data_IF_667139159474
#
_entry.id   IF_667139159474
#
_cell.length_a   1.000
_cell.length_b   1.000
_cell.length_c   1.000
_cell.angle_alpha   90.00
_cell.angle_beta   90.00
_cell.angle_gamma   90.00
#
_symmetry.space_group_name_H-M   'P 1'
#
loop_
_entity.id
_entity.type
_entity.pdbx_description
1 polymer ?
#
# COMPACT_ATOMS: atom_id res chain seq x y z
N UNK A 1 28.63 10.91 9.11
CA UNK A 1 28.39 12.24 8.38
C UNK A 1 29.90 13.01 8.32
N UNK A 2 31.22 12.40 8.58
CA UNK A 2 32.38 12.82 8.41
C UNK A 2 32.37 13.12 6.81
N UNK A 3 31.66 11.45 6.02
CA UNK A 3 32.29 12.01 4.74
C UNK A 3 31.10 12.90 3.72
N UNK A 4 30.18 13.13 4.53
CA UNK A 4 29.72 14.54 4.02
C UNK A 4 29.93 15.58 4.04
N UNK A 5 30.73 15.89 5.88
CA UNK A 5 31.44 16.90 5.91
C UNK A 5 32.64 17.14 4.93
N UNK A 6 33.24 16.40 4.42
CA UNK A 6 34.45 17.03 3.21
C UNK A 6 34.09 16.70 1.93
N UNK A 7 32.95 16.12 1.33
CA UNK A 7 32.62 16.33 0.19
C UNK A 7 31.29 17.04 0.39
N UNK A 8 32.16 18.35 -0.28
CA UNK A 8 31.38 19.52 -0.55
C UNK A 8 30.48 19.48 -1.84
N UNK A 9 29.74 18.00 -1.80
CA UNK A 9 28.69 18.04 -2.68
C UNK A 9 27.49 18.00 -2.56
N UNK A 10 26.59 18.96 -2.50
CA UNK A 10 24.97 19.01 -2.73
C UNK A 10 24.26 18.41 -3.39
N UNK A 11 23.94 17.26 -3.06
CA UNK A 11 23.40 16.51 -4.04
C UNK A 11 21.89 17.03 -4.65
N UNK A 12 21.54 18.01 -4.30
CA UNK A 12 20.71 19.24 -4.35
C UNK A 12 21.41 20.47 -5.32
N UNK A 13 20.20 20.29 -6.90
CA UNK A 13 21.35 21.63 -7.56
C UNK A 13 22.28 21.71 -7.71
N UNK A 14 23.45 20.65 -7.60
CA UNK A 14 24.88 20.44 -8.00
C UNK A 14 24.95 20.66 -9.41
N UNK A 15 26.35 21.16 -9.71
CA UNK A 15 26.52 21.64 -11.08
C UNK A 15 26.56 20.39 -12.18
N UNK A 16 27.30 19.20 -11.20
CA UNK A 16 27.06 17.91 -11.96
C UNK A 16 25.98 17.05 -11.99
N UNK A 17 25.17 17.33 -11.42
CA UNK A 17 23.86 16.65 -11.51
C UNK A 17 22.49 17.12 -12.42
N UNK A 18 21.95 16.70 -13.43
CA UNK A 18 20.79 17.19 -14.07
C UNK A 18 19.37 17.84 -12.99
N UNK A 19 19.48 19.15 -13.59
CA UNK A 19 18.22 19.93 -12.88
C UNK A 19 17.14 18.53 -12.76
N UNK A 20 17.22 18.18 -13.93
CA UNK A 20 15.68 16.93 -13.37
C UNK A 20 15.62 16.24 -12.59
N UNK A 21 16.30 15.94 -12.00
CA UNK A 21 16.72 14.50 -11.12
C UNK A 21 16.49 15.03 -9.77
N UNK A 22 16.86 16.15 -9.29
CA UNK A 22 16.38 16.96 -8.65
C UNK A 22 15.12 17.38 -8.35
N UNK A 23 14.37 17.76 -9.58
CA UNK A 23 13.07 18.00 -9.57
C UNK A 23 11.91 16.20 -9.43
N UNK A 24 12.41 15.11 -10.11
CA UNK A 24 12.06 13.96 -9.64
C UNK A 24 12.24 13.45 -8.07
N UNK A 25 13.41 13.95 -8.11
CA UNK A 25 13.49 13.37 -6.32
C UNK A 25 12.35 14.28 -5.45
N UNK A 26 12.36 15.21 -5.68
CA UNK A 26 11.42 16.26 -5.07
C UNK A 26 9.78 15.67 -5.05
N UNK A 27 9.68 15.35 -6.35
CA UNK A 27 7.78 15.06 -6.60
C UNK A 27 7.71 13.24 -5.98
N UNK A 28 9.08 12.39 -5.77
CA UNK A 28 9.13 11.62 -5.18
C UNK A 28 8.55 11.25 -3.54
N UNK A 29 8.81 12.99 -3.36
CA UNK A 29 8.25 12.92 -1.88
C UNK A 29 6.86 13.49 -1.47
N UNK A 30 6.62 14.33 -2.65
CA UNK A 30 5.22 14.87 -2.80
C UNK A 30 3.85 13.43 -3.15
N UNK A 31 4.42 12.69 -4.24
CA UNK A 31 3.90 11.27 -4.90
C UNK A 31 4.01 10.70 -3.67
N UNK A 32 4.68 10.59 -2.68
CA UNK A 32 4.33 9.60 -1.23
C UNK A 32 3.55 10.15 -0.33
N UNK A 33 3.84 11.46 -0.33
CA UNK A 33 3.00 12.09 1.05
C UNK A 33 1.52 12.22 0.73
N UNK A 34 1.27 12.37 -0.79
CA UNK A 34 -0.30 11.80 -1.06
C UNK A 34 -1.15 11.06 -0.27
N UNK A 35 -0.80 9.61 -0.70
CA UNK A 35 -1.33 8.66 -0.10
C UNK A 35 -1.37 8.47 1.68
N UNK A 36 -0.30 8.80 1.42
CA UNK A 36 -0.33 9.10 3.46
C UNK A 36 -1.16 9.04 4.20
N UNK A 37 -1.32 10.67 3.25
CA UNK A 37 -2.45 11.65 4.43
C UNK A 37 -3.33 11.37 4.36
N UNK A 38 -3.86 10.55 2.65
CA UNK A 38 -5.05 10.01 2.42
C UNK A 38 -5.41 8.82 3.88
N UNK A 39 -4.80 7.81 3.45
CA UNK A 39 -4.51 6.77 4.38
C UNK A 39 -4.93 7.60 5.75
N UNK A 40 -3.57 8.09 6.34
CA UNK A 40 -3.93 8.83 8.08
C UNK A 40 -5.41 8.78 8.61
N UNK A 41 -5.81 9.71 7.51
CA UNK A 41 -7.83 10.40 7.70
C UNK A 41 -8.45 8.75 7.49
N UNK A 42 -8.17 7.71 6.48
CA UNK A 42 -9.07 6.61 6.32
C UNK A 42 -8.48 6.01 7.20
N UNK A 43 -7.81 5.25 7.76
CA UNK A 43 -7.32 3.98 8.97
C UNK A 43 -7.85 4.57 9.95
N UNK A 44 -8.48 6.27 10.93
CA UNK A 44 -9.65 6.14 11.97
C UNK A 44 -10.90 5.68 11.87
N UNK A 45 -11.08 5.28 10.56
CA UNK A 45 -12.81 5.01 10.38
C UNK A 45 -12.62 3.45 10.25
N UNK A 46 -11.89 3.05 10.25
CA UNK A 46 -11.96 1.56 9.53
C UNK A 46 -11.17 0.51 11.04
N UNK A 47 -11.45 -0.87 10.65
CA UNK A 47 -11.03 -1.62 12.02
C UNK A 47 -9.90 -2.24 11.61
N UNK A 48 -8.90 -2.21 12.26
CA UNK A 48 -7.20 -2.71 12.27
C UNK A 48 -7.06 -4.01 11.35
N UNK A 49 -7.98 -4.68 11.19
CA UNK A 49 -8.46 -5.73 10.48
C UNK A 49 -8.64 -5.36 9.21
N UNK A 50 -9.78 -4.67 8.93
CA UNK A 50 -9.81 -4.29 7.49
C UNK A 50 -8.98 -3.43 6.59
N UNK A 51 -7.75 -2.85 7.69
CA UNK A 51 -6.53 -1.64 6.87
C UNK A 51 -5.61 -3.20 6.48
N UNK A 52 -5.54 -3.83 7.84
CA UNK A 52 -4.30 -5.22 6.95
C UNK A 52 -5.03 -6.00 5.60
N UNK A 53 -5.90 -5.73 5.59
CA UNK A 53 -6.49 -6.72 4.27
C UNK A 53 -6.40 -5.21 2.78
N UNK A 54 -6.71 -4.33 3.32
CA UNK A 54 -6.13 -3.30 2.16
C UNK A 54 -5.32 -3.11 1.98
N UNK A 55 -4.30 -3.24 2.51
CA UNK A 55 -2.18 -3.39 2.37
C UNK A 55 -2.22 -4.44 1.50
N UNK A 56 -3.07 -5.66 1.22
CA UNK A 56 -2.63 -6.43 0.30
C UNK A 56 -3.10 -5.91 -1.06
N UNK A 57 -3.56 -4.70 -1.44
CA UNK A 57 -3.63 -4.28 -2.79
C UNK A 57 -2.12 -3.14 -3.32
N UNK A 58 -1.29 -3.19 -2.46
CA UNK A 58 -0.27 -2.90 -2.73
C UNK A 58 0.34 -3.76 -3.55
N UNK A 59 1.05 -4.86 -2.93
CA UNK A 59 1.67 -5.76 -3.59
C UNK A 59 0.98 -6.38 -4.73
N UNK A 60 -0.46 -6.45 -5.06
CA UNK A 60 -1.44 -6.52 -5.87
C UNK A 60 -1.13 -5.38 -6.95
N UNK A 61 -0.72 -4.41 -6.98
CA UNK A 61 -0.17 -3.01 -7.98
C UNK A 61 0.77 -3.18 -8.44
N UNK A 62 2.00 -3.29 -7.34
CA UNK A 62 3.38 -3.97 -7.70
C UNK A 62 3.23 -4.63 -8.48
N UNK A 63 2.73 -6.48 -8.60
CA UNK A 63 2.67 -7.18 -9.20
C UNK A 63 2.41 -6.63 -10.70
N UNK A 64 1.05 -5.76 -10.89
CA UNK A 64 0.35 -5.78 -12.11
C UNK A 64 1.25 -4.44 -12.62
N UNK A 65 2.12 -4.08 -12.03
CA UNK A 65 3.08 -2.93 -12.15
C UNK A 65 4.44 -3.63 -13.24
N UNK A 66 4.70 -4.72 -12.88
CA UNK A 66 6.00 -5.99 -13.07
C UNK A 66 5.42 -6.65 -14.08
N UNK A 67 3.97 -6.60 -13.93
CA UNK A 67 3.60 -7.65 -15.48
C UNK A 67 3.58 -6.52 -16.55
N UNK A 68 2.99 -5.73 -16.42
CA UNK A 68 2.09 -4.58 -17.51
C UNK A 68 3.86 -3.39 -17.90
N UNK A 69 4.10 -3.28 -17.26
CA UNK A 69 5.00 -2.11 -17.79
C UNK A 69 6.27 -2.81 -17.42
N UNK A 70 7.02 -3.25 -17.20
CA UNK A 70 8.40 -4.42 -16.66
C UNK A 70 8.25 -5.94 -17.51
N UNK A 71 7.66 -6.09 -17.81
CA UNK A 71 7.42 -7.51 -18.69
C UNK A 71 7.90 -8.35 -18.06
N UNK A 72 8.41 -8.60 -17.11
CA UNK A 72 9.00 -9.06 -16.29
C UNK A 72 8.45 -11.11 -16.28
N UNK A 73 9.42 -11.90 -16.68
CA UNK A 73 8.58 -13.28 -16.76
C UNK A 73 7.96 -13.56 -15.19
N UNK A 74 7.09 -14.11 -15.17
CA UNK A 74 6.21 -14.70 -14.37
C UNK A 74 6.71 -15.75 -13.83
N UNK A 75 7.67 -16.28 -12.73
CA UNK A 75 8.41 -17.37 -12.12
C UNK A 75 6.56 -17.85 -11.80
N UNK A 76 6.30 -19.46 -12.02
CA UNK A 76 5.53 -20.04 -11.15
C UNK A 76 5.12 -19.82 -9.63
N UNK A 77 6.44 -19.81 -9.29
CA UNK A 77 6.69 -19.60 -7.63
C UNK A 77 6.07 -17.97 -7.16
N UNK A 78 5.78 -17.08 -7.82
CA UNK A 78 5.26 -15.68 -7.61
C UNK A 78 3.85 -15.81 -8.01
N UNK A 79 3.50 -16.72 -8.89
CA UNK A 79 2.00 -16.97 -9.06
C UNK A 79 1.54 -17.60 -7.79
N UNK A 80 1.88 -18.89 -7.30
CA UNK A 80 1.65 -19.55 -6.52
C UNK A 80 1.88 -19.17 -5.18
N UNK A 81 2.49 -17.94 -5.18
CA UNK A 81 2.17 -17.33 -3.63
C UNK A 81 1.57 -16.04 -3.74
N UNK A 82 0.92 -15.79 -4.51
CA UNK A 82 0.20 -14.49 -5.35
C UNK A 82 -1.40 -15.38 -4.96
N UNK A 83 -1.38 -16.86 -5.04
CA UNK A 83 -2.76 -17.16 -5.16
C UNK A 83 -3.06 -17.56 -3.77
N UNK A 84 -2.25 -18.02 -3.32
CA UNK A 84 -2.41 -18.44 -1.72
C UNK A 84 -2.63 -17.14 -0.54
N UNK A 85 -2.25 -16.18 -0.97
CA UNK A 85 -2.52 -14.79 -1.07
C UNK A 85 -3.85 -14.71 -1.13
N UNK A 86 -4.48 -14.48 -1.95
CA UNK A 86 -5.55 -14.07 -2.30
C UNK A 86 -6.90 -14.68 -1.81
N UNK A 87 -6.27 -16.45 -1.76
CA UNK A 87 -7.46 -17.17 -1.20
C UNK A 87 -7.34 -17.04 -0.02
N UNK A 88 -6.40 -16.44 0.99
CA UNK A 88 -6.51 -16.38 2.41
C UNK A 88 -7.29 -14.92 2.29
N UNK A 89 -6.93 -13.57 1.44
CA UNK A 89 -7.79 -12.45 1.64
C UNK A 89 -9.50 -13.29 1.46
N UNK A 90 -9.78 -13.64 0.14
CA UNK A 90 -11.03 -14.04 0.01
C UNK A 90 -12.10 -14.67 0.95
N UNK A 91 -11.01 -15.77 1.88
CA UNK A 91 -11.61 -16.62 2.99
C UNK A 91 -12.53 -15.69 4.22
N UNK A 92 -11.00 -14.80 4.41
CA UNK A 92 -11.11 -13.32 5.70
C UNK A 92 -12.31 -12.47 4.92
N UNK A 93 -12.48 -11.88 3.97
CA UNK A 93 -13.38 -11.11 3.85
C UNK A 93 -14.69 -11.63 3.28
N UNK A 94 -14.65 -12.54 3.16
CA UNK A 94 -16.16 -13.25 3.16
C UNK A 94 -16.49 -13.53 4.91
N UNK A 95 -15.85 -13.95 5.77
CA UNK A 95 -16.35 -13.95 6.57
C UNK A 95 -16.47 -12.65 8.07
N UNK A 96 -15.73 -11.69 7.26
CA UNK A 96 -15.76 -10.28 8.00
C UNK A 96 -17.14 -9.76 7.37
N UNK A 97 -17.32 -10.10 5.71
CA UNK A 97 -18.83 -9.16 5.43
C UNK A 97 -19.83 -10.48 6.29
N UNK A 98 -19.62 -11.68 6.73
CA UNK A 98 -20.75 -12.67 7.39
C UNK A 98 -21.08 -12.26 8.67
N UNK A 99 -20.09 -11.82 9.25
CA UNK A 99 -19.88 -11.06 11.04
C UNK A 99 -20.75 -10.28 10.89
N UNK A 100 -20.01 -9.01 10.18
CA UNK A 100 -21.04 -7.85 10.32
C UNK A 100 -22.37 -8.12 9.94
N UNK A 101 -23.33 -8.69 9.40
CA UNK A 101 -24.50 -9.00 9.37
C UNK A 101 -25.25 -9.74 10.56
N UNK A 102 -24.37 -10.55 11.22
CA UNK A 102 -24.35 -11.25 12.33
C UNK A 102 -24.49 -10.23 13.66
N UNK A 103 -23.59 -9.43 13.88
CA UNK A 103 -23.86 -8.46 14.59
C UNK A 103 -24.97 -7.30 14.97
N UNK A 104 -25.45 -6.95 13.04
CA UNK A 104 -26.67 -6.46 13.11
C UNK A 104 -27.90 -6.65 13.44
N UNK A 105 -27.85 -8.31 13.31
CA UNK A 105 -29.60 -8.95 13.44
C UNK A 105 -29.32 -8.82 15.17
N UNK A 106 -28.77 -8.83 15.80
CA UNK A 106 -28.73 -8.96 17.24
C UNK A 106 -29.25 -7.51 17.86
N UNK A 107 -28.54 -6.42 17.39
CA UNK A 107 -28.82 -4.94 18.08
C UNK A 107 -29.95 -4.87 17.77
N UNK A 108 -30.80 -5.48 16.51
CA UNK A 108 -32.16 -5.00 15.85
C UNK A 108 -33.64 -5.94 17.25
N UNK A 109 -33.03 -7.17 17.37
CA UNK A 109 -33.64 -7.66 18.42
C UNK A 109 -33.74 -7.06 19.75
N UNK A 110 -32.40 -6.29 19.84
CA UNK A 110 -32.56 -5.67 21.26
C UNK A 110 -33.30 -4.28 21.39
N UNK A 111 -33.61 -3.92 20.37
CA UNK A 111 -34.05 -2.51 20.13
C UNK A 111 -36.07 -2.28 20.25
N UNK A 112 -36.46 -4.16 19.70
CA UNK A 112 -37.42 -3.99 19.84
C UNK A 112 -37.96 -4.47 21.10
N UNK A 113 -37.66 -5.18 22.50
CA UNK A 113 -38.15 -5.45 23.33
C UNK A 113 -38.39 -4.05 24.46
#
# INVERSE_FOLDING_TARGET
MIWMHNSDQGIFFSTETPVWVSLVMLLGGVVTIVPLICFTNAVRLLPLSTVGLMQYSAPTGQLLLSVVFFDEVFTPLKFAAFAIIWVAVGIYSWDMIRGHRASRAALRTEMLE
#
